data_IF_735947977636
#
_entry.id   IF_735947977636
#
_cell.length_a   1.000
_cell.length_b   1.000
_cell.length_c   1.000
_cell.angle_alpha   90.00
_cell.angle_beta   90.00
_cell.angle_gamma   90.00
#
_symmetry.space_group_name_H-M   'P 1'
#
loop_
_entity.id
_entity.type
_entity.pdbx_description
1 polymer ?
#
# COMPACT_ATOMS: atom_id res chain seq x y z
N UNK A 1 2.51 13.68 -43.75
CA UNK A 1 1.01 13.07 -43.04
C UNK A 1 1.27 11.53 -42.27
N UNK A 2 1.37 12.02 -40.73
CA UNK A 2 1.68 10.95 -40.29
C UNK A 2 0.49 10.31 -39.55
N UNK A 3 0.44 9.37 -39.64
CA UNK A 3 -0.69 8.09 -39.73
C UNK A 3 -0.96 7.87 -38.57
N UNK A 4 -2.19 7.66 -37.91
CA UNK A 4 -2.67 7.64 -35.99
C UNK A 4 -1.34 6.96 -35.53
N UNK A 5 -1.42 7.32 -34.36
CA UNK A 5 0.04 6.93 -33.87
C UNK A 5 -0.77 5.05 -33.03
N UNK A 6 -0.76 4.17 -33.55
CA UNK A 6 -1.21 2.79 -33.17
C UNK A 6 -0.94 2.69 -31.26
N UNK A 7 -1.52 2.91 -30.60
CA UNK A 7 -0.94 3.01 -28.97
C UNK A 7 -1.36 1.77 -28.61
N UNK A 8 -0.49 0.89 -27.99
CA UNK A 8 -0.64 -0.31 -27.58
C UNK A 8 -2.03 -0.26 -26.93
N UNK A 9 -2.85 -1.95 -26.62
CA UNK A 9 -3.61 -1.63 -25.43
C UNK A 9 -3.01 -1.66 -24.16
N UNK A 10 -1.97 -2.01 -24.13
CA UNK A 10 -0.97 -1.75 -22.93
C UNK A 10 -0.75 -0.33 -22.64
N UNK A 11 -0.44 0.77 -23.24
CA UNK A 11 -0.17 1.78 -23.60
C UNK A 11 -1.46 2.60 -22.86
N UNK A 12 -2.72 2.35 -23.94
CA UNK A 12 -4.21 3.16 -23.54
C UNK A 12 -4.14 2.62 -22.20
N UNK A 13 -3.78 1.53 -21.66
CA UNK A 13 -3.98 1.15 -20.04
C UNK A 13 -3.39 1.62 -19.24
N UNK A 14 -1.92 1.77 -19.60
CA UNK A 14 -1.26 2.87 -19.03
C UNK A 14 -0.97 4.00 -18.63
N UNK A 15 -1.89 4.86 -19.64
CA UNK A 15 -1.80 6.24 -19.90
C UNK A 15 -3.13 6.91 -19.05
N UNK A 16 -4.30 6.20 -19.13
CA UNK A 16 -5.68 6.70 -19.06
C UNK A 16 -6.23 6.34 -17.82
N UNK A 17 -5.80 4.86 -16.70
CA UNK A 17 -6.65 4.59 -16.01
C UNK A 17 -6.55 5.21 -14.90
N UNK A 18 -7.29 6.23 -14.72
CA UNK A 18 -8.22 6.50 -12.89
C UNK A 18 -8.67 5.52 -12.74
N UNK A 19 -8.45 4.04 -12.29
CA UNK A 19 -9.12 2.90 -11.82
C UNK A 19 -8.87 2.55 -10.67
N UNK A 20 -9.16 3.45 -9.84
CA UNK A 20 -9.61 3.60 -8.39
C UNK A 20 -10.63 3.22 -8.29
N UNK A 21 -11.87 3.56 -8.97
CA UNK A 21 -13.34 3.12 -8.90
C UNK A 21 -13.63 1.50 -9.12
N UNK A 22 -12.59 1.05 -9.86
CA UNK A 22 -12.92 0.23 -10.94
C UNK A 22 -11.98 -1.16 -10.49
N UNK A 23 -10.70 -1.03 -9.67
CA UNK A 23 -10.01 -2.31 -9.23
C UNK A 23 -10.55 -2.61 -7.47
N UNK A 24 -11.80 -2.68 -7.77
CA UNK A 24 -12.76 -3.13 -6.33
C UNK A 24 -12.73 -4.44 -7.04
N UNK A 25 -13.03 -5.45 -8.27
CA UNK A 25 -12.90 -6.57 -8.28
C UNK A 25 -11.81 -7.02 -8.54
N UNK A 26 -10.58 -7.38 -8.45
CA UNK A 26 -9.87 -8.26 -9.15
C UNK A 26 -9.97 -9.75 -8.47
N UNK A 27 -11.26 -10.46 -8.52
CA UNK A 27 -11.19 -11.95 -8.78
C UNK A 27 -11.11 -12.73 -9.79
N UNK A 28 -10.93 -12.02 -10.81
CA UNK A 28 -10.81 -12.42 -11.90
C UNK A 28 -9.52 -12.77 -13.03
N UNK A 29 -8.85 -11.74 -12.45
CA UNK A 29 -7.27 -10.80 -12.67
C UNK A 29 -6.25 -12.73 -11.85
N UNK A 30 -5.35 -12.38 -13.46
CA UNK A 30 -4.45 -13.48 -13.29
C UNK A 30 -3.06 -12.57 -11.85
N UNK A 31 -2.42 -13.62 -11.31
CA UNK A 31 -1.55 -13.18 -10.08
C UNK A 31 -0.44 -12.25 -10.36
N UNK A 32 0.43 -12.40 -11.71
CA UNK A 32 1.25 -12.24 -12.76
C UNK A 32 1.17 -10.84 -13.21
N UNK A 33 -0.76 -10.42 -13.58
CA UNK A 33 -0.71 -9.29 -14.07
C UNK A 33 -1.31 -8.80 -12.60
N UNK A 34 -1.47 -8.97 -11.47
CA UNK A 34 -1.80 -8.59 -9.76
C UNK A 34 -0.45 -7.63 -9.59
N UNK A 35 0.98 -8.31 -10.14
CA UNK A 35 2.32 -8.01 -9.49
C UNK A 35 2.75 -6.85 -10.65
N UNK A 36 2.20 -6.79 -11.71
CA UNK A 36 2.17 -5.49 -12.23
C UNK A 36 1.73 -4.10 -12.07
N UNK A 37 0.20 -4.29 -11.79
CA UNK A 37 -0.90 -3.44 -11.48
C UNK A 37 -0.59 -3.08 -10.33
N UNK A 38 -0.37 -3.83 -9.09
CA UNK A 38 -0.90 -3.57 -7.91
C UNK A 38 0.51 -2.51 -7.44
N UNK A 39 1.65 -2.26 -7.48
CA UNK A 39 2.27 -1.32 -7.47
C UNK A 39 2.37 -0.34 -8.21
N UNK A 40 1.21 0.07 -9.06
CA UNK A 40 0.48 1.33 -9.38
C UNK A 40 -0.40 1.94 -8.26
N UNK A 41 -0.84 1.02 -7.71
CA UNK A 41 -2.05 1.49 -6.96
C UNK A 41 -1.53 2.67 -5.66
N UNK A 42 -2.67 3.72 -5.70
CA UNK A 42 -2.46 4.12 -3.86
C UNK A 42 -2.86 3.16 -2.91
N UNK A 43 -2.13 3.89 -1.63
CA UNK A 43 -2.04 3.08 -0.51
C UNK A 43 -3.86 2.53 -0.32
N UNK A 44 -4.70 3.38 -0.76
CA UNK A 44 -6.10 3.33 -0.27
C UNK A 44 -6.52 2.57 -1.55
N UNK A 45 -6.10 2.55 -2.14
CA UNK A 45 -6.87 1.28 -3.31
C UNK A 45 -6.12 0.29 -3.07
N UNK A 46 -4.78 0.23 -2.39
CA UNK A 46 -4.50 -1.92 -2.13
C UNK A 46 -5.20 -1.89 -0.70
N UNK A 47 -5.05 -0.99 -0.08
CA UNK A 47 -6.19 -1.82 1.31
C UNK A 47 -7.67 -1.73 0.78
N UNK A 48 -8.64 -1.14 -0.17
CA UNK A 48 -9.32 -2.11 -0.71
C UNK A 48 -9.33 -2.87 -1.20
N UNK A 49 -8.32 -3.07 -2.17
CA UNK A 49 -8.48 -4.93 -3.18
C UNK A 49 -8.20 -5.67 -2.01
N UNK A 50 -7.44 -5.60 -0.97
CA UNK A 50 -7.40 -6.66 -0.29
C UNK A 50 -8.70 -6.92 0.72
N UNK A 51 -9.49 -6.18 1.19
CA UNK A 51 -10.67 -6.06 1.90
C UNK A 51 -11.60 -6.41 0.86
N UNK A 52 -11.62 -6.54 -0.27
CA UNK A 52 -12.64 -7.32 -0.79
C UNK A 52 -11.77 -8.73 -1.49
N UNK A 53 -10.58 -9.20 -1.18
CA UNK A 53 -10.08 -10.62 -1.60
C UNK A 53 -8.94 -11.19 -0.28
N UNK A 54 -9.90 -12.34 0.02
CA UNK A 54 -9.36 -12.86 0.99
C UNK A 54 -7.54 -13.68 1.19
N UNK A 55 -7.17 -13.62 -0.27
CA UNK A 55 -5.60 -14.12 -0.24
C UNK A 55 -4.99 -13.72 -1.33
N UNK A 56 -4.65 -12.12 -1.22
CA UNK A 56 -3.33 -11.36 -1.95
C UNK A 56 -2.75 -11.00 -1.64
N UNK A 57 -2.50 -11.51 0.04
CA UNK A 57 -1.22 -11.30 1.34
C UNK A 57 -0.09 -11.62 0.38
N UNK A 58 0.41 -12.31 -0.29
CA UNK A 58 1.62 -13.37 -0.97
C UNK A 58 1.98 -11.94 -1.90
N UNK A 59 1.72 -11.53 -2.38
CA UNK A 59 1.69 -10.48 -3.61
C UNK A 59 1.86 -9.10 -2.92
N UNK A 60 0.54 -8.70 -2.02
CA UNK A 60 0.35 -7.23 -1.82
C UNK A 60 1.44 -6.91 -0.05
N UNK A 61 1.60 -8.28 0.50
CA UNK A 61 2.84 -7.58 1.38
C UNK A 61 3.85 -7.27 1.38
N UNK A 62 4.47 -7.58 0.37
CA UNK A 62 5.89 -6.40 -0.16
C UNK A 62 5.53 -5.10 -0.49
N UNK A 63 4.22 -4.67 -0.66
CA UNK A 63 3.80 -3.34 -1.25
C UNK A 63 3.47 -2.67 0.37
N UNK A 64 3.12 -3.24 1.28
CA UNK A 64 2.54 -2.75 2.89
C UNK A 64 4.14 -2.31 2.88
N UNK A 65 4.85 -3.23 2.74
CA UNK A 65 6.36 -2.55 3.18
C UNK A 65 6.97 -1.69 2.73
N UNK A 66 6.77 -1.91 1.29
CA UNK A 66 7.23 -0.24 0.68
C UNK A 66 6.71 0.71 0.94
N UNK A 67 5.08 0.72 1.44
CA UNK A 67 4.51 2.21 2.37
C UNK A 67 4.86 2.49 3.36
N UNK A 68 5.36 1.52 4.10
CA UNK A 68 5.92 1.41 5.63
C UNK A 68 7.53 2.28 5.53
N UNK A 69 8.30 2.01 4.67
CA UNK A 69 9.28 2.49 4.29
C UNK A 69 8.87 4.23 4.15
N UNK A 70 8.11 4.37 3.13
CA UNK A 70 7.69 5.45 2.25
C UNK A 70 7.16 6.74 3.36
N UNK A 71 6.40 6.24 4.24
CA UNK A 71 5.77 7.26 5.15
C UNK A 71 6.27 6.72 6.74
N UNK A 72 7.01 5.78 7.17
CA UNK A 72 7.85 6.20 8.34
C UNK A 72 9.15 6.56 8.18
N UNK A 73 10.21 6.18 7.20
CA UNK A 73 11.51 6.36 6.89
C UNK A 73 12.43 5.78 7.25
N UNK A 74 12.61 5.84 8.62
CA UNK A 74 13.57 5.52 9.43
C UNK A 74 13.58 4.34 10.20
N UNK A 75 12.50 3.49 10.36
CA UNK A 75 12.50 2.88 11.72
C UNK A 75 12.45 1.08 10.87
N UNK A 76 12.41 0.95 9.81
CA UNK A 76 11.91 -0.23 8.50
C UNK A 76 12.97 -1.55 9.35
N UNK A 77 14.59 -0.81 8.88
CA UNK A 77 15.20 -1.68 9.73
C UNK A 77 15.28 -2.10 10.91
N UNK A 78 15.11 -0.74 12.13
CA UNK A 78 14.96 -1.23 13.11
C UNK A 78 13.81 -2.12 13.37
N UNK A 79 12.54 -2.19 12.60
CA UNK A 79 11.39 -3.20 12.85
C UNK A 79 11.77 -4.42 12.23
N UNK A 80 13.07 -4.96 11.56
CA UNK A 80 13.06 -6.04 10.42
C UNK A 80 13.91 -6.37 11.80
N UNK A 81 14.84 -5.99 11.99
CA UNK A 81 16.00 -6.34 13.43
C UNK A 81 15.43 -7.24 14.32
N UNK A 82 14.24 -6.42 15.26
CA UNK A 82 13.34 -6.51 16.07
C UNK A 82 12.41 -8.13 15.48
N UNK A 83 12.05 -7.95 14.08
CA UNK A 83 11.19 -8.96 13.59
C UNK A 83 11.91 -10.38 13.82
N UNK A 84 13.52 -10.06 13.44
CA UNK A 84 14.34 -11.46 13.44
C UNK A 84 14.69 -11.52 14.92
N UNK A 85 14.57 -10.83 15.72
CA UNK A 85 15.27 -10.48 17.14
C UNK A 85 14.34 -11.92 17.79
N UNK A 86 12.76 -11.31 18.09
CA UNK A 86 11.76 -11.99 17.94
C UNK A 86 11.88 -13.50 17.32
N UNK A 87 12.36 -13.82 16.29
CA UNK A 87 12.20 -14.63 16.06
C UNK A 87 10.58 -14.93 14.94
N UNK A 88 9.87 -14.14 14.87
CA UNK A 88 8.86 -14.19 13.99
C UNK A 88 9.02 -14.45 12.89
N UNK A 89 8.10 -15.74 12.52
CA UNK A 89 8.40 -16.38 11.17
C UNK A 89 8.04 -15.62 9.89
N UNK A 90 6.37 -15.58 10.29
CA UNK A 90 5.66 -14.50 8.89
C UNK A 90 5.19 -13.52 9.58
N UNK A 91 5.13 -12.19 8.57
CA UNK A 91 5.19 -10.69 9.28
C UNK A 91 3.93 -10.35 8.07
N UNK A 92 2.79 -9.84 8.64
CA UNK A 92 1.77 -9.03 7.97
C UNK A 92 2.11 -7.91 7.98
N UNK A 93 2.66 -7.28 7.03
CA UNK A 93 3.34 -5.67 6.98
C UNK A 93 1.50 -4.81 7.05
N UNK A 94 0.77 -4.78 6.36
CA UNK A 94 -0.71 -4.35 6.19
C UNK A 94 -0.36 -3.97 7.73
N UNK A 95 -0.69 -5.09 8.61
CA UNK A 95 -1.09 -4.70 10.73
C UNK A 95 -0.03 -3.89 11.01
N UNK A 96 1.14 -3.97 10.49
CA UNK A 96 2.46 -2.91 11.02
C UNK A 96 2.00 -1.79 10.70
N UNK A 97 1.76 -2.11 9.31
CA UNK A 97 1.71 -0.45 8.55
C UNK A 97 0.31 0.21 9.79
N UNK A 98 -0.87 -0.32 9.84
CA UNK A 98 -2.13 0.26 10.17
C UNK A 98 -1.95 0.40 11.63
N UNK A 99 -1.31 -0.34 12.44
CA UNK A 99 -0.71 0.14 14.20
C UNK A 99 -0.09 0.68 13.96
N UNK A 100 0.72 1.10 13.65
CA UNK A 100 1.94 2.61 13.45
C UNK A 100 1.46 3.57 12.86
N UNK A 101 0.27 3.50 12.08
CA UNK A 101 -0.34 4.92 11.80
C UNK A 101 -1.38 5.56 12.77
N UNK A 102 -2.11 4.61 13.74
CA UNK A 102 -2.90 4.81 14.81
C UNK A 102 -2.12 5.25 15.86
N UNK A 103 -0.74 4.82 15.89
CA UNK A 103 -0.49 5.61 16.86
C UNK A 103 0.45 7.14 16.93
N UNK A 104 1.17 7.25 15.28
CA UNK A 104 1.64 8.39 15.00
C UNK A 104 0.33 9.81 14.84
N UNK A 105 -0.84 9.02 14.31
CA UNK A 105 -2.20 9.76 14.46
C UNK A 105 -2.66 10.12 15.61
N UNK A 106 -2.72 9.16 16.90
CA UNK A 106 -2.54 9.19 18.11
C UNK A 106 -1.46 10.38 19.35
N UNK A 107 -0.62 10.56 18.82
CA UNK A 107 0.36 11.04 19.19
C UNK A 107 -0.19 12.91 18.43
N UNK A 108 0.22 12.86 17.47
CA UNK A 108 -0.40 14.06 16.25
C UNK A 108 -1.78 14.99 17.52
N UNK A 109 -3.11 14.16 17.36
CA UNK A 109 -4.13 14.30 18.27
C UNK A 109 -3.69 15.24 19.92
N UNK A 110 -2.67 14.07 20.71
CA UNK A 110 -2.56 14.29 22.12
C UNK A 110 -1.58 15.99 21.61
N UNK A 111 -0.54 15.63 21.23
CA UNK A 111 0.13 17.36 20.82
C UNK A 111 -0.71 18.75 20.28
N UNK A 112 -1.94 18.39 19.67
CA UNK A 112 -2.85 19.28 19.29
C UNK A 112 -3.49 19.70 20.29
N UNK A 113 -3.94 19.05 21.90
CA UNK A 113 -4.86 18.94 22.82
C UNK A 113 -3.53 19.92 23.75
N UNK A 114 -2.36 19.51 23.89
CA UNK A 114 -1.62 20.19 24.34
C UNK A 114 -1.05 21.56 24.27
N UNK A 115 -0.90 21.77 22.97
CA UNK A 115 -1.13 23.29 22.11
C UNK A 115 -1.83 24.21 22.28
N UNK A 116 -3.47 23.99 22.55
CA UNK A 116 -5.02 24.72 22.84
C UNK A 116 -5.24 24.63 24.06
N UNK A 117 -4.02 24.20 25.54
CA UNK A 117 -4.45 23.96 26.52
C UNK A 117 -3.59 25.28 27.17
N UNK A 118 -1.77 25.47 26.45
CA UNK A 118 -0.89 26.58 26.81
C UNK A 118 -1.38 27.54 25.87
N UNK A 119 -2.20 27.93 24.85
CA UNK A 119 -2.71 29.10 24.33
C UNK A 119 -3.99 30.37 25.06
#
# INVERSE_FOLDING_TARGET
MEGPQQQSLVDLCSVQFDNSSLIGNVEFVESHLLEKILPQCSLQELARIEDNKSNLSAITNELWKNFFRRDFGDHIEIVEERIKLLNMGYVVWRNLYQLRREVVEGLKIEAALLLKESA
#
